data_IF_103811403309
#
_entry.id   IF_103811403309
#
_cell.length_a   1.000
_cell.length_b   1.000
_cell.length_c   1.000
_cell.angle_alpha   90.00
_cell.angle_beta   90.00
_cell.angle_gamma   90.00
#
_symmetry.space_group_name_H-M   'P 1'
#
loop_
_entity.id
_entity.type
_entity.pdbx_description
1 polymer ?
#
# COMPACT_ATOMS: atom_id res chain seq x y z
N UNK A 1 -15.18 14.75 35.95
CA UNK A 1 -14.35 14.86 34.54
C UNK A 1 -13.81 16.33 34.39
N UNK A 2 -14.61 17.36 33.76
CA UNK A 2 -13.79 19.15 34.18
C UNK A 2 -12.69 19.38 35.29
N UNK A 3 -12.85 19.54 36.16
CA UNK A 3 -12.25 19.34 37.66
C UNK A 3 -10.80 18.87 37.81
N UNK A 4 -11.44 17.05 37.33
CA UNK A 4 -10.30 16.64 37.00
C UNK A 4 -8.80 16.98 36.38
N UNK A 5 -9.22 16.83 35.17
CA UNK A 5 -8.70 17.85 33.57
C UNK A 5 -7.90 18.50 34.48
N UNK A 6 -8.20 19.88 35.02
CA UNK A 6 -8.09 21.04 35.52
C UNK A 6 -6.94 20.93 36.50
N UNK A 7 -7.32 19.91 37.39
CA UNK A 7 -5.92 19.92 38.44
C UNK A 7 -4.39 18.73 37.51
N UNK A 8 -4.83 18.03 36.80
CA UNK A 8 -3.41 17.63 36.75
C UNK A 8 -3.11 18.28 35.00
N UNK A 9 -3.83 19.13 34.67
CA UNK A 9 -2.72 20.22 33.75
C UNK A 9 -2.19 21.41 34.36
N UNK A 10 -1.22 21.28 34.43
CA UNK A 10 -0.38 22.30 35.13
C UNK A 10 0.20 23.32 34.21
N UNK A 11 -0.30 24.52 34.29
CA UNK A 11 -0.06 25.73 33.34
C UNK A 11 2.09 26.12 32.94
N UNK A 12 2.60 25.51 34.22
CA UNK A 12 3.91 25.10 33.61
C UNK A 12 4.97 24.73 32.82
N UNK A 13 4.05 23.22 32.92
CA UNK A 13 4.24 22.49 31.55
C UNK A 13 4.20 22.82 29.97
N UNK A 14 2.88 23.57 30.02
CA UNK A 14 2.19 23.84 28.27
C UNK A 14 3.53 24.64 28.59
N UNK A 15 4.27 25.72 28.91
CA UNK A 15 5.17 26.51 28.60
C UNK A 15 6.66 25.91 28.02
N UNK A 16 6.63 24.53 28.37
CA UNK A 16 7.80 23.56 28.03
C UNK A 16 7.60 22.56 27.09
N UNK A 17 6.40 22.70 26.43
CA UNK A 17 6.44 21.63 25.52
C UNK A 17 6.82 22.20 24.02
N UNK A 18 8.03 21.24 23.82
CA UNK A 18 8.87 21.43 22.60
C UNK A 18 8.07 21.38 21.64
N UNK A 19 7.11 22.10 20.49
CA UNK A 19 6.23 21.90 19.76
C UNK A 19 6.81 22.83 18.81
N UNK A 20 6.70 22.46 17.30
CA UNK A 20 7.10 23.13 16.42
C UNK A 20 5.85 24.62 15.86
N UNK A 21 6.33 25.74 15.80
CA UNK A 21 5.79 26.81 15.94
C UNK A 21 4.86 27.39 17.40
N UNK A 22 5.57 27.11 18.05
CA UNK A 22 5.32 27.92 19.53
C UNK A 22 4.85 29.14 19.62
N UNK A 23 4.44 30.18 19.92
CA UNK A 23 4.17 31.75 20.06
C UNK A 23 5.33 31.34 20.94
N UNK A 24 6.45 32.10 20.27
CA UNK A 24 7.74 33.05 21.24
C UNK A 24 9.19 31.94 20.71
N UNK A 25 8.88 31.00 19.86
CA UNK A 25 10.18 30.04 18.98
C UNK A 25 10.41 30.50 17.62
N UNK A 26 9.94 31.46 17.27
CA UNK A 26 9.71 32.41 15.86
C UNK A 26 11.14 32.49 15.48
N UNK A 27 11.70 31.95 14.44
CA UNK A 27 13.26 31.81 13.97
C UNK A 27 14.28 31.69 14.98
N UNK A 28 13.61 30.59 16.15
CA UNK A 28 14.61 29.57 16.21
C UNK A 28 15.57 28.29 15.05
N UNK A 29 16.92 28.47 15.59
CA UNK A 29 17.84 27.42 14.56
C UNK A 29 16.91 26.30 14.49
N UNK A 30 16.23 25.62 14.80
CA UNK A 30 15.27 24.40 14.74
C UNK A 30 14.42 24.80 13.68
N UNK A 31 13.81 26.06 13.68
CA UNK A 31 12.27 26.09 12.93
C UNK A 31 13.18 26.70 11.35
N UNK A 32 14.67 27.37 11.62
CA UNK A 32 15.24 27.41 10.20
C UNK A 32 15.94 26.17 9.39
N UNK A 33 16.02 24.97 10.30
CA UNK A 33 16.40 24.02 9.90
C UNK A 33 15.12 23.11 9.38
N UNK A 34 13.99 23.23 9.85
CA UNK A 34 12.93 22.59 9.18
C UNK A 34 12.41 23.17 7.94
N UNK A 35 12.50 24.63 8.16
CA UNK A 35 12.28 25.77 6.76
C UNK A 35 13.35 25.25 5.48
N UNK A 36 14.50 25.43 6.06
CA UNK A 36 15.31 24.51 4.76
C UNK A 36 15.35 23.64 4.43
N UNK A 37 14.47 22.29 5.02
CA UNK A 37 14.53 21.37 5.02
C UNK A 37 13.10 20.77 3.66
N UNK A 38 11.66 21.65 4.02
CA UNK A 38 10.78 21.93 3.50
C UNK A 38 11.03 22.45 2.56
N UNK A 39 12.06 23.56 2.77
CA UNK A 39 12.06 24.44 1.25
C UNK A 39 13.66 23.67 -0.18
N UNK A 40 13.75 22.82 0.22
CA UNK A 40 14.48 21.97 -0.06
C UNK A 40 16.13 22.71 -0.49
N UNK A 41 16.47 23.63 0.54
CA UNK A 41 17.85 23.99 0.62
C UNK A 41 18.86 23.43 1.03
N UNK A 42 18.33 22.16 1.81
CA UNK A 42 19.43 21.39 2.30
C UNK A 42 18.75 20.09 1.93
N UNK A 43 20.14 19.18 0.79
CA UNK A 43 19.26 17.96 0.88
C UNK A 43 20.15 17.33 1.38
N UNK A 44 21.17 17.43 2.74
CA UNK A 44 21.97 16.28 3.43
C UNK A 44 22.33 16.88 4.73
N UNK A 45 22.48 16.13 5.67
CA UNK A 45 22.88 16.77 6.92
C UNK A 45 24.40 17.27 6.82
N UNK A 46 25.16 17.23 5.73
CA UNK A 46 26.77 18.01 5.81
C UNK A 46 26.36 19.64 5.23
N UNK A 47 25.24 19.57 4.42
CA UNK A 47 24.95 20.62 4.07
C UNK A 47 24.11 21.47 4.94
N UNK A 48 23.50 21.27 5.70
CA UNK A 48 22.92 21.93 7.17
C UNK A 48 23.94 22.27 8.17
N UNK A 49 24.67 21.16 8.30
CA UNK A 49 25.64 21.25 9.59
C UNK A 49 26.53 22.81 8.58
N UNK A 50 27.56 22.55 7.85
CA UNK A 50 27.95 23.65 7.16
C UNK A 50 27.55 24.83 7.17
N UNK A 51 25.51 25.14 6.91
CA UNK A 51 25.44 26.79 7.11
C UNK A 51 25.28 26.39 8.49
N UNK A 52 25.13 25.93 9.53
CA UNK A 52 24.66 26.60 11.11
C UNK A 52 25.77 27.20 12.18
N UNK A 53 26.78 25.86 11.53
CA UNK A 53 28.26 25.45 12.25
C UNK A 53 29.65 25.91 11.48
N UNK A 54 29.60 25.59 10.11
CA UNK A 54 30.73 25.78 9.59
C UNK A 54 31.58 24.34 9.70
N UNK A 55 31.04 23.25 9.91
CA UNK A 55 30.97 22.10 9.98
C UNK A 55 30.36 20.85 9.40
N UNK A 56 30.76 19.66 9.84
CA UNK A 56 30.42 18.73 9.25
C UNK A 56 29.15 18.41 9.88
N UNK A 57 28.43 17.01 9.69
CA UNK A 57 27.11 16.62 10.31
C UNK A 57 27.74 16.10 11.49
N UNK A 58 28.86 15.15 11.98
CA UNK A 58 29.56 15.19 12.91
C UNK A 58 29.85 15.60 14.13
N UNK A 59 29.37 17.02 14.22
CA UNK A 59 29.78 18.51 15.08
C UNK A 59 28.62 18.19 16.08
N UNK A 60 28.94 18.05 17.51
CA UNK A 60 27.94 17.67 18.40
C UNK A 60 26.82 19.08 18.76
N UNK A 61 27.44 20.31 17.87
CA UNK A 61 26.21 21.05 18.07
C UNK A 61 25.19 21.21 16.94
N UNK A 62 25.23 20.83 15.86
CA UNK A 62 24.72 20.11 15.11
C UNK A 62 24.03 19.01 15.14
N UNK A 63 24.43 17.78 15.34
CA UNK A 63 23.24 16.51 15.93
C UNK A 63 22.49 17.20 17.08
N UNK A 64 23.08 18.29 17.88
CA UNK A 64 21.98 18.93 19.60
C UNK A 64 21.13 19.33 18.40
N UNK A 65 21.34 20.22 17.71
CA UNK A 65 19.51 20.83 17.20
C UNK A 65 19.29 19.78 15.92
N UNK A 66 19.75 18.75 15.79
CA UNK A 66 18.49 17.82 14.58
C UNK A 66 18.19 17.11 15.57
N UNK A 67 18.57 16.59 16.82
CA UNK A 67 17.74 15.81 18.16
C UNK A 67 16.90 16.97 18.80
N UNK A 68 16.54 17.91 18.57
CA UNK A 68 15.92 19.39 19.08
C UNK A 68 14.51 18.93 18.13
N UNK A 69 15.21 18.91 16.56
CA UNK A 69 14.35 19.59 15.59
C UNK A 69 13.27 18.02 15.64
N UNK A 70 13.74 17.07 15.86
CA UNK A 70 13.24 15.93 15.77
C UNK A 70 12.19 15.24 17.04
N UNK A 71 12.66 15.71 17.98
CA UNK A 71 11.60 15.89 19.47
C UNK A 71 10.61 16.81 18.97
N UNK A 72 10.88 18.00 18.65
CA UNK A 72 9.90 19.18 18.26
C UNK A 72 8.89 18.05 17.22
N UNK A 73 8.90 17.26 16.41
CA UNK A 73 8.27 17.28 15.01
C UNK A 73 7.88 16.02 15.67
N UNK A 74 8.23 15.03 16.54
CA UNK A 74 7.35 13.95 17.00
C UNK A 74 6.49 14.64 18.04
N UNK A 75 6.88 15.19 18.84
CA UNK A 75 5.57 16.25 19.86
C UNK A 75 4.43 16.57 19.04
N UNK A 76 4.60 17.45 17.89
CA UNK A 76 4.18 18.01 16.83
C UNK A 76 2.99 16.95 16.09
N UNK A 77 3.46 15.82 15.50
CA UNK A 77 2.55 14.83 15.21
C UNK A 77 1.38 14.27 15.82
N UNK A 78 0.91 14.55 17.16
CA UNK A 78 0.06 14.58 17.77
C UNK A 78 -1.02 15.56 17.71
N UNK A 79 -0.76 16.47 16.72
CA UNK A 79 -1.42 17.65 16.44
C UNK A 79 -1.61 17.62 15.09
N UNK A 80 -1.29 16.42 14.05
CA UNK A 80 -1.30 16.44 12.56
C UNK A 80 -2.96 17.22 12.24
N UNK A 81 -2.76 18.17 11.40
CA UNK A 81 -3.74 18.14 11.14
C UNK A 81 -4.85 17.25 9.85
N UNK A 82 -5.66 16.46 10.50
CA UNK A 82 -6.45 15.03 9.66
C UNK A 82 -7.25 15.85 9.13
N UNK A 83 -7.80 17.09 8.70
CA UNK A 83 -8.99 17.74 8.22
C UNK A 83 -8.31 17.98 6.73
N UNK A 84 -7.29 17.93 6.56
CA UNK A 84 -6.29 17.60 4.68
C UNK A 84 -7.53 16.88 3.92
N UNK A 85 -7.85 17.08 2.68
CA UNK A 85 -7.90 16.61 1.51
C UNK A 85 -7.57 14.90 1.71
N UNK A 86 -5.86 14.46 1.91
CA UNK A 86 -5.43 13.21 1.30
C UNK A 86 -6.29 11.96 2.73
N UNK A 87 -6.51 12.57 3.55
CA UNK A 87 -7.32 11.46 4.66
C UNK A 87 -8.40 11.91 4.75
N UNK A 88 -9.14 10.46 4.27
CA UNK A 88 -10.38 10.09 4.33
C UNK A 88 -11.26 9.86 6.09
N UNK A 89 -12.49 9.24 5.90
CA UNK A 89 -13.24 9.42 6.94
C UNK A 89 -12.39 8.30 8.28
N UNK A 90 -12.06 6.89 7.61
CA UNK A 90 -11.65 6.02 8.68
C UNK A 90 -10.13 6.22 9.11
N UNK A 91 -9.26 7.25 8.10
CA UNK A 91 -7.95 7.26 8.38
C UNK A 91 -8.19 8.71 9.26
N UNK A 92 -9.09 9.39 9.28
CA UNK A 92 -9.02 10.25 10.68
C UNK A 92 -9.65 9.76 11.48
N UNK A 93 -10.52 9.09 11.86
CA UNK A 93 -10.69 8.37 13.09
C UNK A 93 -9.83 7.62 13.67
N UNK A 94 -8.66 7.24 12.65
CA UNK A 94 -7.82 6.37 13.40
C UNK A 94 -6.83 7.07 13.75
N UNK A 95 -6.51 8.38 13.67
CA UNK A 95 -5.48 9.20 14.46
C UNK A 95 -6.49 9.78 15.35
N UNK A 96 -7.37 10.36 15.23
CA UNK A 96 -8.01 10.75 16.57
C UNK A 96 -8.08 10.10 17.57
N UNK A 97 -8.53 8.20 17.32
CA UNK A 97 -8.87 7.75 18.34
C UNK A 97 -7.15 6.88 19.24
N UNK A 98 -5.97 7.25 17.93
CA UNK A 98 -4.13 7.02 19.41
C UNK A 98 -3.96 8.16 19.95
N UNK A 99 -4.73 9.46 19.45
CA UNK A 99 -4.54 10.45 20.38
C UNK A 99 -5.30 10.37 21.77
N UNK A 100 -6.23 9.88 21.21
CA UNK A 100 -7.67 10.10 22.40
C UNK A 100 -7.11 8.99 23.38
N UNK A 101 -6.65 7.88 22.87
CA UNK A 101 -6.12 6.79 23.27
C UNK A 101 -5.03 7.25 24.53
N UNK A 102 -3.86 7.74 23.74
CA UNK A 102 -2.65 8.00 24.33
C UNK A 102 -2.88 8.70 25.64
N UNK A 103 -4.39 10.16 25.53
CA UNK A 103 -4.68 11.10 26.30
C UNK A 103 -5.55 10.47 27.54
N UNK A 104 -6.39 9.43 27.19
CA UNK A 104 -6.87 8.59 28.26
C UNK A 104 -5.75 7.77 29.11
N UNK A 105 -4.93 7.37 28.69
CA UNK A 105 -3.86 6.21 30.02
C UNK A 105 -3.34 7.63 30.16
N UNK A 106 -2.71 8.75 29.41
CA UNK A 106 -1.95 9.60 30.40
C UNK A 106 -2.54 10.20 31.67
N UNK A 107 -4.34 10.13 31.67
CA UNK A 107 -4.98 10.83 32.29
C UNK A 107 -5.05 10.01 33.64
N UNK A 108 -5.14 8.52 33.58
CA UNK A 108 -5.41 7.64 33.97
C UNK A 108 -4.00 7.38 34.93
N UNK A 109 -3.21 7.20 34.24
CA UNK A 109 -1.59 7.48 35.18
C UNK A 109 -1.42 8.50 35.91
N UNK A 110 -2.18 9.84 35.94
CA UNK A 110 -1.87 10.98 37.26
C UNK A 110 -3.36 11.07 38.04
N UNK A 111 -3.81 9.68 37.91
CA UNK A 111 -5.20 9.66 38.90
C UNK A 111 -6.65 10.71 38.25
N UNK A 112 -6.48 11.29 36.99
CA UNK A 112 -7.53 11.64 36.52
C UNK A 112 -8.44 10.32 36.08
N UNK A 113 -8.75 9.61 36.75
CA UNK A 113 -9.67 8.50 36.46
C UNK A 113 -10.97 9.02 35.94
N UNK A 114 -11.75 9.38 36.66
CA UNK A 114 -13.40 9.99 35.86
C UNK A 114 -13.05 10.65 34.35
N UNK A 115 -12.69 11.22 34.14
CA UNK A 115 -11.61 12.09 32.91
C UNK A 115 -11.67 10.69 31.53
N UNK A 116 -10.56 9.89 32.37
CA UNK A 116 -10.17 8.64 31.96
C UNK A 116 -10.93 7.56 31.10
N UNK A 117 -12.05 7.73 32.46
CA UNK A 117 -13.36 6.84 31.75
C UNK A 117 -14.04 7.10 30.92
N UNK A 118 -14.20 8.60 31.21
CA UNK A 118 -15.01 9.24 29.69
C UNK A 118 -14.76 9.30 29.01
N UNK A 119 -13.48 9.91 28.13
CA UNK A 119 -12.68 9.76 27.14
C UNK A 119 -12.41 8.17 26.85
N UNK A 120 -12.41 6.98 27.93
CA UNK A 120 -11.75 5.71 27.12
C UNK A 120 -13.72 5.35 26.36
N UNK A 121 -14.48 5.60 26.94
CA UNK A 121 -15.70 5.17 26.78
C UNK A 121 -17.00 6.04 25.52
N UNK A 122 -16.43 7.14 25.49
CA UNK A 122 -16.18 7.76 23.98
C UNK A 122 -15.31 7.05 22.65
N UNK A 123 -14.21 7.21 23.48
CA UNK A 123 -13.35 6.37 22.44
C UNK A 123 -13.49 4.86 21.79
N UNK A 124 -14.16 3.79 23.07
CA UNK A 124 -14.85 2.89 22.43
C UNK A 124 -16.14 2.39 21.44
N UNK A 125 -16.91 3.90 21.39
CA UNK A 125 -17.77 3.92 20.54
C UNK A 125 -17.25 4.06 19.06
N UNK A 126 -16.31 4.96 18.96
CA UNK A 126 -15.71 5.37 17.57
C UNK A 126 -14.60 4.11 16.97
N UNK A 127 -14.34 3.20 17.93
CA UNK A 127 -12.95 2.14 17.37
C UNK A 127 -14.20 1.07 17.10
N UNK A 128 -15.34 0.86 17.73
CA UNK A 128 -16.07 -0.46 17.44
C UNK A 128 -17.05 0.32 16.35
N UNK A 129 -17.26 1.47 16.32
CA UNK A 129 -17.83 1.72 14.45
C UNK A 129 -16.99 1.76 13.44
N UNK A 130 -15.53 1.83 13.73
CA UNK A 130 -14.65 2.16 12.37
C UNK A 130 -14.06 0.43 12.71
N UNK A 131 -14.34 -0.52 13.49
CA UNK A 131 -13.91 -1.74 13.36
C UNK A 131 -12.51 -1.61 14.14
N UNK A 132 -11.55 -0.85 14.76
CA UNK A 132 -10.00 -0.68 15.16
C UNK A 132 -10.54 -2.02 16.09
N UNK A 133 -10.03 -2.89 15.92
CA UNK A 133 -10.26 -4.46 17.21
C UNK A 133 -9.16 -4.27 17.95
N UNK A 134 -8.28 -3.74 17.52
CA UNK A 134 -6.86 -3.48 18.24
C UNK A 134 -7.44 -2.78 19.44
N UNK A 135 -7.40 -1.20 19.21
CA UNK A 135 -7.74 -0.13 19.92
C UNK A 135 -8.86 -0.64 20.76
N UNK A 136 -10.17 -0.62 20.13
CA UNK A 136 -10.77 -1.95 20.97
C UNK A 136 -10.60 -2.37 21.94
N UNK A 137 -9.74 -3.73 22.11
CA UNK A 137 -9.43 -4.62 22.77
C UNK A 137 -8.69 -4.16 24.03
N UNK A 138 -7.89 -2.71 23.60
CA UNK A 138 -7.05 -2.30 24.65
C UNK A 138 -7.95 -1.04 25.52
N UNK A 139 -8.66 -0.04 24.73
CA UNK A 139 -9.93 0.35 25.47
C UNK A 139 -10.79 -0.53 26.79
N UNK A 140 -11.30 -1.50 26.30
CA UNK A 140 -11.87 -2.76 26.92
C UNK A 140 -10.90 -3.05 28.28
N UNK A 141 -9.86 -3.21 28.15
CA UNK A 141 -8.76 -3.78 29.12
C UNK A 141 -8.78 -2.52 30.32
N UNK A 142 -8.57 -0.75 29.85
CA UNK A 142 -8.70 -0.31 30.47
C UNK A 142 -9.83 0.10 31.31
N UNK A 143 -10.55 0.14 30.61
CA UNK A 143 -12.20 0.14 31.56
C UNK A 143 -12.12 -0.94 32.40
N UNK A 144 -11.90 -2.07 32.24
CA UNK A 144 -12.63 -3.59 33.24
C UNK A 144 -11.67 -3.15 34.47
N UNK A 145 -10.23 -2.61 33.88
CA UNK A 145 -9.35 -2.38 35.16
C UNK A 145 -9.74 -1.25 36.21
N UNK A 146 -10.36 -0.17 35.69
CA UNK A 146 -10.81 0.91 36.44
C UNK A 146 -11.54 0.18 36.92
N UNK A 147 -12.89 -0.22 36.56
CA UNK A 147 -14.29 -0.52 37.26
C UNK A 147 -14.19 -1.61 38.16
N UNK A 148 -12.71 -2.12 38.07
CA UNK A 148 -12.60 -3.66 39.32
C UNK A 148 -11.91 -3.01 40.45
N UNK A 149 -11.30 -1.96 40.23
CA UNK A 149 -10.82 -1.21 41.74
C UNK A 149 -11.82 -0.03 42.32
N UNK A 150 -13.03 0.01 41.40
CA UNK A 150 -14.33 0.69 41.86
C UNK A 150 -15.38 0.57 42.87
N UNK A 151 -15.29 0.25 43.80
CA UNK A 151 -15.93 -0.23 44.67
C UNK A 151 -17.79 -0.02 44.83
N UNK A 152 -18.77 -0.82 44.05
CA UNK A 152 -19.91 -1.19 43.83
C UNK A 152 -20.37 -1.35 42.17
N UNK A 153 -19.57 -1.54 41.49
CA UNK A 153 -19.77 -1.09 39.86
C UNK A 153 -19.17 -2.33 39.14
N UNK A 154 -19.55 -3.65 39.68
CA UNK A 154 -19.55 -4.71 39.47
C UNK A 154 -19.99 -5.09 38.13
N UNK A 155 -21.22 -4.54 37.71
CA UNK A 155 -21.95 -4.66 35.90
C UNK A 155 -20.82 -3.89 35.25
N UNK A 156 -20.36 -2.64 35.15
CA UNK A 156 -19.37 -2.36 34.35
C UNK A 156 -18.15 -2.90 34.37
N UNK A 157 -18.09 -3.80 35.47
CA UNK A 157 -15.82 -4.28 35.77
C UNK A 157 -17.13 -6.07 34.53
N UNK A 158 -18.44 -6.68 35.18
CA UNK A 158 -18.56 -7.39 34.37
C UNK A 158 -18.61 -7.37 32.67
N UNK A 159 -19.26 -6.32 32.22
CA UNK A 159 -19.43 -5.84 30.97
C UNK A 159 -18.10 -5.28 29.95
N UNK A 160 -17.26 -4.36 30.47
CA UNK A 160 -15.86 -4.54 29.88
C UNK A 160 -15.06 -5.85 29.95
N UNK A 161 -15.38 -6.53 30.75
CA UNK A 161 -14.56 -7.95 30.98
C UNK A 161 -15.17 -8.83 29.67
N UNK A 162 -16.35 -9.06 29.46
CA UNK A 162 -17.38 -9.73 28.20
C UNK A 162 -16.87 -8.97 27.00
N UNK A 163 -16.62 -7.73 26.83
CA UNK A 163 -15.96 -7.07 25.39
C UNK A 163 -14.84 -7.66 25.19
N UNK A 164 -14.03 -7.51 26.44
CA UNK A 164 -12.36 -7.60 26.14
C UNK A 164 -12.30 -9.20 25.70
N UNK A 165 -12.98 -10.33 25.89
CA UNK A 165 -12.60 -11.30 25.48
C UNK A 165 -13.00 -11.26 24.34
N UNK A 166 -14.43 -10.90 24.39
CA UNK A 166 -14.84 -11.04 22.29
C UNK A 166 -13.72 -10.15 21.45
N UNK A 167 -13.25 -9.13 21.88
CA UNK A 167 -12.11 -8.42 21.17
C UNK A 167 -10.96 -8.60 20.83
N UNK A 168 -10.46 -9.59 22.26
CA UNK A 168 -9.40 -10.22 21.94
C UNK A 168 -9.36 -11.32 21.45
N UNK A 169 -10.08 -11.80 21.08
CA UNK A 169 -10.51 -13.50 20.66
C UNK A 169 -10.47 -12.47 19.13
N UNK A 170 -11.16 -12.19 18.18
CA UNK A 170 -11.36 -11.37 17.00
C UNK A 170 -9.69 -10.66 16.69
N UNK A 171 -9.24 -9.77 17.53
CA UNK A 171 -8.03 -9.36 17.19
C UNK A 171 -6.64 -11.06 17.05
N UNK A 172 -6.55 -11.54 18.11
CA UNK A 172 -6.38 -12.97 17.78
C UNK A 172 -6.32 -13.40 16.38
N UNK A 173 -7.53 -13.46 15.99
CA UNK A 173 -8.10 -14.28 14.78
C UNK A 173 -7.43 -12.69 13.33
N UNK A 174 -7.77 -12.01 13.55
CA UNK A 174 -6.78 -11.02 12.49
C UNK A 174 -5.44 -11.13 12.97
N UNK A 175 -4.68 -11.07 13.46
CA UNK A 175 -3.91 -11.08 13.67
C UNK A 175 -2.80 -12.86 13.16
N UNK A 176 -3.57 -13.79 13.46
CA UNK A 176 -2.97 -15.10 12.50
C UNK A 176 -3.72 -14.76 10.82
N UNK A 177 -4.77 -14.75 10.68
CA UNK A 177 -4.97 -14.25 9.22
C UNK A 177 -3.81 -13.37 8.63
N UNK A 178 -3.67 -12.42 9.16
CA UNK A 178 -2.08 -11.08 8.61
C UNK A 178 -0.81 -12.24 8.41
N UNK A 179 -0.71 -13.00 9.59
CA UNK A 179 0.59 -13.80 9.48
C UNK A 179 0.33 -14.91 8.45
N UNK A 180 -0.71 -15.71 8.36
CA UNK A 180 -0.56 -16.67 7.24
C UNK A 180 -0.46 -15.73 5.80
N UNK A 181 -1.19 -14.48 5.64
CA UNK A 181 -1.37 -14.15 4.20
C UNK A 181 0.68 -13.54 3.61
N UNK A 182 0.84 -13.36 5.02
CA UNK A 182 2.42 -12.40 5.36
C UNK A 182 3.18 -13.23 4.27
N UNK A 183 3.03 -14.29 5.44
CA UNK A 183 3.80 -15.57 4.75
C UNK A 183 4.54 -16.42 3.83
N UNK A 184 2.49 -16.24 2.98
CA UNK A 184 2.54 -16.36 1.60
C UNK A 184 2.94 -14.97 0.85
N UNK A 185 2.85 -13.81 0.50
CA UNK A 185 3.66 -13.17 0.11
C UNK A 185 5.00 -13.26 -0.11
N UNK A 186 5.53 -13.77 1.10
CA UNK A 186 7.26 -13.98 0.77
C UNK A 186 7.40 -14.60 0.01
N UNK A 187 6.99 -15.93 -0.67
CA UNK A 187 6.66 -17.06 -1.73
C UNK A 187 6.54 -16.37 -2.95
N UNK A 188 5.73 -15.57 -3.22
CA UNK A 188 5.58 -15.00 -4.59
C UNK A 188 6.26 -13.75 -4.75
N UNK A 189 6.77 -12.51 -3.90
CA UNK A 189 8.33 -12.14 -4.29
C UNK A 189 9.41 -13.08 -4.72
N UNK A 190 9.99 -14.14 -4.09
CA UNK A 190 11.39 -14.98 -5.06
C UNK A 190 10.36 -15.63 -5.96
N UNK A 191 9.59 -16.27 -6.75
CA UNK A 191 8.76 -16.70 -7.85
C UNK A 191 7.95 -16.51 -7.67
N UNK A 192 7.41 -16.10 -9.20
CA UNK A 192 6.37 -16.14 -9.91
C UNK A 192 5.80 -17.44 -10.77
N UNK A 193 6.24 -18.54 -10.20
CA UNK A 193 5.71 -19.32 -11.28
C UNK A 193 4.63 -20.28 -10.23
N UNK A 194 3.67 -21.12 -10.99
CA UNK A 194 2.62 -21.53 -9.92
C UNK A 194 3.86 -22.99 -9.50
N UNK A 195 2.93 -22.73 -8.21
CA UNK A 195 3.43 -23.71 -7.33
C UNK A 195 2.83 -24.53 -6.59
N UNK A 196 2.76 -25.61 -6.41
CA UNK A 196 2.03 -26.96 -5.51
C UNK A 196 2.32 -26.28 -4.25
N UNK A 197 3.42 -26.50 -3.57
CA UNK A 197 3.65 -26.37 -2.06
C UNK A 197 2.99 -24.56 -1.45
N UNK A 198 2.89 -23.78 -2.54
CA UNK A 198 2.40 -22.70 -1.79
C UNK A 198 0.67 -23.16 -2.11
N UNK A 199 0.45 -23.58 -3.23
CA UNK A 199 -1.22 -23.97 -3.23
C UNK A 199 -1.74 -24.90 -1.82
N UNK A 200 -0.44 -25.88 -1.66
CA UNK A 200 -1.19 -26.97 -0.30
C UNK A 200 -1.21 -26.39 0.93
N UNK A 201 0.10 -25.06 1.31
CA UNK A 201 0.09 -24.54 2.23
C UNK A 201 -1.13 -23.61 2.54
N UNK A 202 -1.01 -22.45 1.33
CA UNK A 202 -2.09 -21.70 1.16
C UNK A 202 -3.78 -22.29 1.13
N UNK A 203 -3.84 -23.46 0.55
CA UNK A 203 -5.30 -24.69 1.34
C UNK A 203 -5.35 -24.29 2.75
N UNK A 204 -4.65 -25.13 3.69
CA UNK A 204 -4.64 -25.23 4.83
C UNK A 204 -5.17 -24.08 5.69
N UNK A 205 -4.40 -22.91 5.08
CA UNK A 205 -4.78 -22.19 6.02
C UNK A 205 -5.94 -21.13 5.80
N UNK A 206 -6.19 -21.39 4.68
CA UNK A 206 -7.84 -20.49 4.08
C UNK A 206 -8.82 -21.86 4.78
N UNK A 207 -8.64 -23.12 4.89
CA UNK A 207 -9.49 -23.92 5.38
C UNK A 207 -9.75 -23.84 7.12
N UNK A 208 -8.49 -23.53 7.42
CA UNK A 208 -8.76 -23.21 8.79
C UNK A 208 -9.75 -22.16 9.05
N UNK A 209 -8.93 -20.57 8.28
CA UNK A 209 -9.75 -19.59 8.32
C UNK A 209 -11.17 -19.26 7.77
N UNK A 210 -11.53 -19.76 6.85
CA UNK A 210 -12.86 -19.05 6.37
C UNK A 210 -14.22 -19.80 6.89
N UNK A 211 -14.00 -20.56 7.98
CA UNK A 211 -15.22 -21.46 9.04
C UNK A 211 -15.39 -20.51 9.83
N UNK A 212 -14.31 -19.77 10.12
CA UNK A 212 -14.13 -18.16 11.29
C UNK A 212 -14.81 -17.04 10.90
N UNK A 213 -14.96 -17.13 9.72
CA UNK A 213 -15.36 -15.50 9.13
C UNK A 213 -16.38 -14.74 9.29
N UNK A 214 -17.74 -15.42 9.72
CA UNK A 214 -18.79 -15.05 10.05
C UNK A 214 -18.82 -14.80 11.41
N UNK A 215 -18.06 -15.57 12.84
CA UNK A 215 -17.78 -15.28 13.86
C UNK A 215 -17.40 -14.45 14.28
N UNK A 216 -15.73 -13.92 13.86
CA UNK A 216 -14.98 -12.85 13.93
C UNK A 216 -15.51 -11.27 13.40
N UNK A 217 -16.02 -11.97 11.88
CA UNK A 217 -17.14 -10.44 11.35
C UNK A 217 -16.27 -9.46 11.41
N UNK A 218 -15.16 -9.28 11.03
CA UNK A 218 -14.28 -7.95 11.09
C UNK A 218 -13.84 -7.75 9.73
N UNK A 219 -14.05 -6.32 9.02
CA UNK A 219 -13.25 -6.39 7.92
C UNK A 219 -12.08 -6.72 7.54
N UNK A 220 -10.91 -6.49 8.65
CA UNK A 220 -9.49 -7.05 8.55
C UNK A 220 -9.22 -8.27 8.35
N UNK A 221 -9.98 -9.43 9.11
CA UNK A 221 -10.20 -10.90 8.77
C UNK A 221 -10.88 -11.58 7.63
N UNK A 222 -11.62 -10.84 7.31
CA UNK A 222 -12.28 -10.59 5.90
C UNK A 222 -10.85 -10.71 4.73
N UNK A 223 -10.82 -9.67 4.67
CA UNK A 223 -9.32 -9.29 4.42
C UNK A 223 -8.58 -9.94 3.94
N UNK A 224 -7.78 -10.57 5.32
CA UNK A 224 -6.23 -11.35 4.96
C UNK A 224 -6.65 -13.30 4.71
N UNK A 225 -8.11 -12.97 5.45
CA UNK A 225 -8.83 -14.28 4.89
C UNK A 225 -9.16 -14.92 3.35
N UNK A 226 -9.44 -13.86 2.47
CA UNK A 226 -9.59 -13.53 1.13
C UNK A 226 -8.80 -13.55 0.56
N UNK A 227 -7.06 -12.85 1.01
CA UNK A 227 -6.25 -12.67 0.16
C UNK A 227 -5.28 -13.86 0.24
N UNK A 228 -5.92 -14.77 1.13
CA UNK A 228 -5.12 -16.28 1.35
C UNK A 228 -5.50 -17.12 0.56
N UNK A 229 -6.89 -16.77 0.53
CA UNK A 229 -7.66 -17.58 -0.82
C UNK A 229 -7.46 -17.37 -2.49
N UNK A 230 -7.01 -16.21 -2.26
CA UNK A 230 -6.58 -15.26 -3.52
C UNK A 230 -5.76 -16.46 -4.36
N UNK A 231 -4.33 -16.43 -2.95
CA UNK A 231 -3.16 -16.94 -3.25
C UNK A 231 -3.46 -18.42 -3.47
N UNK A 232 -4.14 -18.85 -2.80
CA UNK A 232 -3.92 -20.51 -2.94
C UNK A 232 -4.97 -20.87 -4.25
N UNK A 233 -5.46 -20.23 -5.31
CA UNK A 233 -5.91 -20.54 -6.58
C UNK A 233 -5.36 -19.58 -7.20
N UNK A 234 -4.41 -18.90 -7.43
CA UNK A 234 -3.60 -18.32 -7.94
C UNK A 234 -2.09 -19.08 -8.58
N UNK A 235 -2.13 -19.54 -7.00
CA UNK A 235 -0.68 -20.36 -7.06
C UNK A 235 -0.33 -21.61 -7.94
N UNK A 236 -1.43 -21.91 -8.70
CA UNK A 236 -1.96 -22.98 -9.57
C UNK A 236 -2.73 -22.57 -10.52
N UNK A 237 -2.71 -21.46 -11.37
CA UNK A 237 -3.43 -20.38 -12.29
C UNK A 237 -4.73 -20.65 -12.11
N UNK A 238 -5.72 -21.07 -11.44
CA UNK A 238 -7.28 -21.47 -11.38
C UNK A 238 -7.44 -20.22 -11.23
N UNK A 239 -7.75 -19.26 -12.45
CA UNK A 239 -8.35 -18.10 -12.58
C UNK A 239 -10.18 -18.34 -12.63
N UNK A 240 -10.48 -18.92 -12.95
CA UNK A 240 -11.90 -19.12 -12.17
C UNK A 240 -12.47 -18.69 -10.89
N UNK A 241 -11.61 -20.19 -10.19
CA UNK A 241 -11.95 -19.90 -8.71
C UNK A 241 -11.29 -18.36 -7.72
N UNK A 242 -9.88 -18.31 -8.52
CA UNK A 242 -9.81 -16.75 -8.13
C UNK A 242 -10.78 -15.41 -8.16
N UNK A 243 -11.61 -15.45 -9.34
CA UNK A 243 -12.43 -14.64 -9.51
C UNK A 243 -14.00 -14.78 -8.33
N UNK A 244 -14.27 -15.82 -8.59
CA UNK A 244 -14.98 -16.29 -7.29
C UNK A 244 -15.03 -16.21 -5.65
N UNK A 245 -13.48 -15.90 -5.61
CA UNK A 245 -13.00 -15.24 -3.89
C UNK A 245 -12.99 -14.17 -4.44
N UNK A 246 -12.74 -13.71 -5.61
CA UNK A 246 -12.57 -12.03 -5.35
C UNK A 246 -14.21 -11.55 -5.42
N UNK A 247 -14.88 -12.09 -6.03
CA UNK A 247 -16.38 -11.44 -6.16
C UNK A 247 -17.18 -11.95 -4.61
N UNK A 248 -16.79 -12.92 -3.86
CA UNK A 248 -17.02 -12.92 -2.57
C UNK A 248 -16.20 -12.05 -1.68
N UNK A 249 -15.39 -11.59 -1.54
CA UNK A 249 -14.18 -10.73 -0.96
C UNK A 249 -14.63 -9.34 -0.92
N UNK A 250 -15.36 -9.22 -2.45
CA UNK A 250 -15.96 -7.75 -2.97
C UNK A 250 -17.46 -7.43 -2.03
N UNK A 251 -18.40 -8.77 -2.43
CA UNK A 251 -19.52 -8.36 -2.01
C UNK A 251 -19.86 -8.13 -0.65
N UNK A 252 -19.08 -8.82 0.09
CA UNK A 252 -18.82 -8.49 1.48
C UNK A 252 -18.28 -7.20 1.71
N UNK A 253 -17.17 -6.98 1.60
CA UNK A 253 -16.12 -5.51 1.50
C UNK A 253 -17.18 -4.54 1.25
N UNK A 254 -17.35 -4.12 0.25
CA UNK A 254 -18.57 -3.00 -0.48
C UNK A 254 -19.77 -2.62 0.12
N UNK A 255 -19.88 -4.14 0.73
CA UNK A 255 -21.61 -3.67 2.29
C UNK A 255 -21.11 -3.20 3.45
N UNK A 256 -19.59 -2.74 3.42
CA UNK A 256 -19.38 -2.11 4.90
C UNK A 256 -19.01 -0.64 4.90
N UNK A 257 -19.66 -0.09 5.64
CA UNK A 257 -19.68 1.34 5.37
C UNK A 257 -18.27 2.17 5.37
N UNK A 258 -17.21 1.55 5.83
CA UNK A 258 -16.22 2.51 6.11
C UNK A 258 -14.93 1.16 5.60
N UNK A 259 -15.02 0.60 4.54
CA UNK A 259 -14.23 -0.26 3.45
C UNK A 259 -12.62 -0.04 3.05
N UNK A 260 -11.98 -0.72 3.01
CA UNK A 260 -10.67 -0.42 2.50
C UNK A 260 -10.70 -0.36 1.04
N UNK A 261 -10.28 1.08 0.50
CA UNK A 261 -10.39 0.97 -0.91
C UNK A 261 -9.78 0.29 -1.75
N UNK A 262 -8.30 0.15 -0.76
CA UNK A 262 -6.95 -0.21 -1.11
C UNK A 262 -7.53 -1.82 -1.56
N UNK A 263 -7.65 -2.67 -0.08
CA UNK A 263 -7.84 -3.90 -0.81
C UNK A 263 -8.67 -4.35 -1.74
N UNK A 264 -10.23 -3.42 -1.55
CA UNK A 264 -10.81 -3.87 -2.26
C UNK A 264 -10.28 -3.36 -3.80
N UNK A 265 -9.21 -2.24 -4.43
CA UNK A 265 -8.52 -2.13 -5.65
C UNK A 265 -7.55 -3.50 -5.52
N UNK A 266 -6.87 -4.28 -4.73
CA UNK A 266 -6.64 -5.17 -4.44
C UNK A 266 -7.08 -6.29 -5.18
N UNK A 267 -8.76 -6.66 -4.69
CA UNK A 267 -9.24 -7.39 -5.41
C UNK A 267 -9.47 -7.66 -6.23
N UNK A 268 -10.58 -6.32 -7.02
CA UNK A 268 -10.91 -5.94 -8.34
C UNK A 268 -9.80 -6.15 -9.34
N UNK A 269 -8.29 -5.88 -8.72
CA UNK A 269 -7.24 -5.79 -10.42
C UNK A 269 -6.77 -7.37 -10.29
N UNK A 270 -6.64 -8.36 -9.01
CA UNK A 270 -6.53 -9.65 -9.35
C UNK A 270 -7.85 -9.90 -10.41
N UNK A 271 -9.19 -10.15 -10.22
CA UNK A 271 -10.52 -10.07 -10.68
C UNK A 271 -10.14 -10.20 -12.14
N UNK A 272 -9.87 -8.31 -12.48
CA UNK A 272 -9.18 -8.17 -14.11
C UNK A 272 -8.12 -9.02 -14.81
N UNK A 273 -6.88 -9.05 -14.04
CA UNK A 273 -5.92 -10.23 -14.26
C UNK A 273 -6.49 -11.35 -14.67
N UNK A 274 -7.27 -11.93 -14.20
CA UNK A 274 -7.95 -13.22 -14.51
C UNK A 274 -9.01 -13.61 -15.22
N UNK A 275 -10.07 -12.19 -15.47
CA UNK A 275 -10.70 -12.07 -16.70
C UNK A 275 -10.01 -12.11 -17.89
N UNK A 276 -8.97 -11.38 -17.86
CA UNK A 276 -7.93 -10.84 -19.17
C UNK A 276 -7.26 -12.60 -19.70
N UNK A 277 -6.57 -13.32 -18.63
CA UNK A 277 -5.72 -14.60 -18.77
C UNK A 277 -7.06 -15.41 -19.36
N UNK A 278 -8.28 -15.05 -18.97
CA UNK A 278 -8.83 -16.02 -19.54
C UNK A 278 -9.99 -15.82 -20.99
N UNK A 279 -9.74 -14.39 -21.28
CA UNK A 279 -10.32 -13.46 -22.01
C UNK A 279 -11.75 -13.44 -22.00
N UNK A 280 -12.52 -13.43 -20.83
CA UNK A 280 -13.69 -13.62 -20.98
C UNK A 280 -13.80 -11.83 -20.56
N UNK A 281 -14.41 -11.26 -21.79
CA UNK A 281 -14.81 -9.48 -21.69
C UNK A 281 -15.89 -9.06 -21.10
N UNK A 282 -17.04 -9.89 -21.08
CA UNK A 282 -18.09 -9.54 -21.13
C UNK A 282 -18.01 -8.20 -19.42
N UNK A 283 -17.32 -9.05 -18.62
CA UNK A 283 -17.81 -8.16 -17.30
C UNK A 283 -16.42 -7.22 -16.79
N UNK A 284 -15.30 -7.18 -18.20
CA UNK A 284 -14.23 -7.12 -17.78
C UNK A 284 -14.03 -5.21 -17.75
N UNK A 285 -14.63 -4.63 -19.09
CA UNK A 285 -14.90 -2.87 -18.89
C UNK A 285 -15.67 -2.34 -17.46
N UNK A 286 -16.69 -3.16 -17.04
CA UNK A 286 -17.32 -2.81 -15.69
C UNK A 286 -16.18 -2.87 -14.46
N UNK A 287 -15.18 -3.91 -14.76
CA UNK A 287 -14.13 -4.03 -13.31
C UNK A 287 -13.22 -2.80 -13.53
N UNK A 288 -13.05 -2.51 -14.60
CA UNK A 288 -11.63 -1.76 -15.23
C UNK A 288 -11.95 -0.70 -14.26
N UNK A 289 -13.09 -0.07 -15.17
CA UNK A 289 -13.87 1.19 -14.67
C UNK A 289 -14.08 1.25 -13.09
N UNK A 290 -14.70 0.33 -12.68
CA UNK A 290 -14.79 0.21 -10.60
C UNK A 290 -13.47 0.09 -10.18
N UNK A 291 -12.71 -0.54 -10.76
CA UNK A 291 -11.07 -0.42 -10.40
C UNK A 291 -10.44 0.90 -10.03
N UNK A 292 -10.80 1.52 -11.25
CA UNK A 292 -9.96 3.74 -11.23
C UNK A 292 -10.78 4.26 -10.22
N UNK A 293 -12.20 4.26 -9.50
CA UNK A 293 -12.84 4.72 -8.31
C UNK A 293 -11.90 4.21 -7.13
N UNK A 294 -11.55 3.16 -7.51
CA UNK A 294 -10.97 2.78 -5.78
C UNK A 294 -9.55 3.19 -5.49
N UNK A 295 -8.67 3.61 -6.60
CA UNK A 295 -7.41 4.17 -6.28
C UNK A 295 -7.08 5.89 -6.45
N UNK A 296 -6.22 6.49 -5.93
CA UNK A 296 -5.76 7.53 -6.14
C UNK A 296 -4.61 7.59 -7.29
N UNK A 297 -4.62 9.13 -8.13
CA UNK A 297 -4.34 9.23 -9.54
C UNK A 297 -2.42 9.43 -8.40
N UNK A 298 -1.69 8.72 -9.11
CA UNK A 298 -0.39 9.01 -9.28
C UNK A 298 -0.01 7.90 -7.99
N UNK A 299 -0.80 7.16 -7.28
CA UNK A 299 -0.08 6.33 -6.25
C UNK A 299 0.28 4.97 -6.89
N UNK A 300 1.03 4.30 -6.00
CA UNK A 300 2.17 3.21 -7.02
C UNK A 300 0.82 1.80 -7.47
N UNK A 301 -0.59 2.05 -6.47
CA UNK A 301 -1.58 1.09 -6.68
C UNK A 301 -2.16 1.53 -7.98
N UNK A 302 -1.88 2.93 -8.19
CA UNK A 302 -2.99 3.16 -9.72
C UNK A 302 -2.14 3.08 -10.55
N UNK A 303 -0.42 3.29 -10.42
CA UNK A 303 0.32 2.43 -11.67
C UNK A 303 0.24 0.99 -11.82
N UNK A 304 0.07 -0.13 -10.65
CA UNK A 304 0.14 -1.29 -10.63
C UNK A 304 -1.38 -1.53 -11.75
N UNK A 305 -2.52 -0.66 -11.28
CA UNK A 305 -3.80 -0.97 -11.94
C UNK A 305 -3.69 -0.71 -13.60
N UNK A 306 -2.96 0.22 -13.92
CA UNK A 306 -2.98 1.24 -15.41
C UNK A 306 -2.33 -0.18 -16.19
N UNK A 307 -1.01 -0.92 -15.27
CA UNK A 307 -0.16 -1.80 -16.24
C UNK A 307 -1.42 -3.13 -16.56
N UNK A 308 -2.58 -3.50 -15.67
CA UNK A 308 -3.49 -4.58 -15.93
C UNK A 308 -4.38 -3.66 -16.47
N UNK A 309 -5.20 -2.48 -16.61
CA UNK A 309 -5.62 -2.41 -18.01
C UNK A 309 -5.07 -2.38 -19.20
N UNK A 310 -3.78 -1.98 -19.46
CA UNK A 310 -3.11 -2.25 -20.54
C UNK A 310 -3.28 -3.56 -20.94
N UNK A 311 -2.55 -4.06 -20.15
CA UNK A 311 -2.89 -5.94 -20.67
C UNK A 311 -4.27 -6.38 -20.66
N UNK A 312 -5.18 -5.92 -20.30
CA UNK A 312 -6.80 -5.60 -20.38
C UNK A 312 -7.21 -5.31 -21.87
N UNK A 313 -6.92 -3.98 -22.22
CA UNK A 313 -7.05 -3.41 -23.59
C UNK A 313 -5.87 -4.48 -24.81
N UNK A 314 -5.03 -4.53 -24.57
CA UNK A 314 -4.04 -5.47 -25.54
C UNK A 314 -4.94 -6.68 -25.67
N UNK A 315 -5.53 -7.53 -24.93
CA UNK A 315 -6.10 -8.64 -25.42
C UNK A 315 -7.55 -8.29 -25.94
N UNK A 316 -7.96 -7.53 -25.82
CA UNK A 316 -8.99 -6.98 -26.45
C UNK A 316 -9.48 -6.56 -27.21
N UNK A 317 -8.14 -6.25 -28.21
CA UNK A 317 -7.62 -5.47 -29.26
C UNK A 317 -7.61 -4.13 -29.92
N UNK A 318 -7.96 -3.31 -28.37
CA UNK A 318 -8.25 -2.28 -28.19
C UNK A 318 -6.82 -1.75 -27.98
N UNK A 319 -6.03 -1.11 -29.45
CA UNK A 319 -5.05 -0.94 -29.28
C UNK A 319 -4.62 0.70 -29.05
N UNK A 320 -5.53 1.34 -29.69
CA UNK A 320 -5.73 2.47 -28.91
C UNK A 320 -6.07 3.15 -27.60
N UNK A 321 -6.39 2.19 -27.30
CA UNK A 321 -6.85 2.65 -25.83
C UNK A 321 -5.62 2.08 -25.18
N UNK A 322 -4.96 1.54 -25.41
CA UNK A 322 -3.84 1.32 -24.18
C UNK A 322 -2.70 2.11 -24.96
N UNK A 323 -2.79 2.41 -25.92
CA UNK A 323 -1.74 3.65 -26.06
C UNK A 323 -2.26 5.44 -25.27
N UNK A 324 -3.49 5.05 -25.27
CA UNK A 324 -4.06 6.60 -24.28
C UNK A 324 -3.47 5.91 -22.70
N UNK A 325 -3.61 4.51 -22.18
CA UNK A 325 -3.22 4.24 -20.98
C UNK A 325 -1.70 4.28 -20.90
N UNK A 326 -1.17 4.16 -21.82
CA UNK A 326 0.43 4.07 -21.97
C UNK A 326 0.96 5.55 -21.54
N UNK A 327 0.28 6.79 -22.48
CA UNK A 327 0.44 8.07 -22.58
C UNK A 327 -0.20 8.60 -21.23
N UNK A 328 -0.97 8.35 -20.56
CA UNK A 328 -1.43 8.77 -18.93
C UNK A 328 -0.46 8.34 -18.29
N UNK A 329 0.38 6.99 -18.23
CA UNK A 329 1.51 6.76 -17.67
C UNK A 329 2.60 7.74 -17.37
N UNK A 330 3.50 7.53 -18.52
CA UNK A 330 4.55 7.94 -19.02
C UNK A 330 4.26 9.53 -18.91
N UNK A 331 3.27 10.64 -19.00
CA UNK A 331 3.25 11.79 -19.19
C UNK A 331 3.44 12.53 -17.18
N UNK A 332 2.91 10.82 -16.51
CA UNK A 332 2.53 11.87 -15.17
C UNK A 332 3.84 12.56 -14.21
N UNK A 333 3.59 13.24 -13.51
CA UNK A 333 5.00 13.70 -13.23
C UNK A 333 5.89 12.70 -11.83
N UNK A 334 4.94 12.16 -11.26
CA UNK A 334 5.74 10.79 -10.74
C UNK A 334 6.23 9.62 -11.09
N UNK A 335 5.86 9.51 -12.78
CA UNK A 335 6.41 8.41 -13.49
C UNK A 335 8.21 8.01 -13.27
N UNK A 336 8.47 9.30 -13.64
CA UNK A 336 10.33 9.64 -13.50
C UNK A 336 10.90 9.21 -11.66
N UNK A 337 9.61 9.06 -10.81
CA UNK A 337 10.13 8.23 -9.37
C UNK A 337 10.21 6.39 -9.67
N UNK A 338 9.35 6.42 -10.00
CA UNK A 338 9.52 4.80 -10.57
C UNK A 338 10.76 4.26 -10.75
N UNK A 339 11.10 2.91 -10.25
CA UNK A 339 12.17 2.18 -10.49
C UNK A 339 12.01 0.33 -9.97
N UNK A 340 12.79 -0.24 -10.59
CA UNK A 340 13.28 -1.62 -10.76
C UNK A 340 12.17 -2.16 -11.91
N UNK A 341 11.46 -3.50 -11.15
CA UNK A 341 10.67 -4.01 -12.34
C UNK A 341 9.44 -3.30 -12.56
N UNK A 342 8.94 -2.54 -12.08
CA UNK A 342 7.51 -1.65 -12.52
C UNK A 342 8.17 -0.24 -13.77
N UNK A 343 9.17 0.61 -13.66
CA UNK A 343 9.99 1.02 -14.18
C UNK A 343 10.20 0.25 -15.81
N UNK A 344 10.55 -0.80 -15.71
CA UNK A 344 10.87 -1.93 -16.73
C UNK A 344 9.86 -2.13 -17.11
N UNK A 345 9.02 -2.51 -16.90
CA UNK A 345 7.73 -3.05 -17.01
C UNK A 345 7.10 -2.01 -18.24
N UNK A 346 6.74 -0.92 -17.66
CA UNK A 346 6.82 -0.15 -18.60
C UNK A 346 7.50 0.34 -20.02
N UNK A 347 8.51 0.31 -19.62
CA UNK A 347 9.72 0.52 -21.20
C UNK A 347 9.48 -0.66 -22.22
N UNK A 348 9.15 -1.99 -21.09
CA UNK A 348 9.14 -2.79 -22.30
C UNK A 348 7.70 -3.00 -23.08
N UNK A 349 6.50 -2.50 -21.97
CA UNK A 349 5.23 -1.87 -23.09
C UNK A 349 5.63 -1.19 -24.47
N UNK A 350 6.21 -0.04 -24.11
CA UNK A 350 6.64 0.72 -25.15
C UNK A 350 6.67 0.14 -26.14
N UNK A 351 7.95 -0.59 -26.17
CA UNK A 351 8.33 -1.51 -27.03
C UNK A 351 7.48 -2.01 -27.88
N UNK A 352 6.62 -3.12 -27.36
CA UNK A 352 5.04 -3.78 -27.67
C UNK A 352 4.05 -2.72 -28.42
N UNK A 353 4.27 -1.46 -27.99
CA UNK A 353 3.56 -0.48 -28.84
C UNK A 353 4.23 -0.43 -30.49
N UNK A 354 5.52 -0.24 -30.06
CA UNK A 354 6.15 0.02 -31.27
C UNK A 354 6.32 -1.28 -32.63
N UNK A 355 6.24 -2.24 -31.81
CA UNK A 355 5.64 -3.92 -32.51
C UNK A 355 4.33 -4.06 -33.34
N UNK A 356 3.67 -3.31 -32.97
CA UNK A 356 2.30 -3.27 -33.13
C UNK A 356 2.15 -2.10 -33.93
N UNK A 357 2.67 -0.75 -34.06
CA UNK A 357 3.26 0.04 -35.29
C UNK A 357 3.64 -0.36 -36.54
N UNK A 358 4.53 -1.58 -36.71
CA UNK A 358 5.64 -1.91 -37.23
C UNK A 358 4.25 -3.15 -37.83
N UNK A 359 3.42 -3.59 -37.72
CA UNK A 359 2.37 -4.44 -37.67
C UNK A 359 1.29 -3.11 -38.10
N UNK A 360 1.62 -2.57 -38.47
CA UNK A 360 0.23 -1.15 -39.18
C UNK A 360 -1.46 -1.59 -38.01
N UNK A 361 -1.04 -1.64 -36.70
CA UNK A 361 -2.13 -1.56 -35.94
C UNK A 361 -2.46 -0.94 -35.49
N UNK A 362 -0.77 0.10 -35.36
CA UNK A 362 -1.69 1.77 -34.53
C UNK A 362 -0.44 2.65 -35.71
N UNK A 363 -1.03 3.81 -35.63
CA UNK A 363 0.05 4.81 -36.29
C UNK A 363 1.63 4.96 -35.51
N UNK A 364 2.55 4.75 -36.49
CA UNK A 364 4.02 4.78 -36.10
C UNK A 364 4.41 6.44 -35.53
N UNK A 365 3.93 7.48 -36.08
CA UNK A 365 4.11 8.94 -35.57
C UNK A 365 3.54 8.54 -34.47
N UNK A 366 1.84 8.81 -33.90
CA UNK A 366 1.36 8.77 -32.65
C UNK A 366 2.23 7.82 -31.69
N UNK A 367 2.76 6.69 -31.58
CA UNK A 367 3.56 5.71 -30.90
C UNK A 367 4.81 6.34 -30.80
N UNK A 368 5.64 7.24 -31.68
CA UNK A 368 7.07 7.70 -31.63
C UNK A 368 6.76 9.02 -30.85
N UNK A 369 5.41 9.64 -30.87
CA UNK A 369 5.76 10.74 -30.59
C UNK A 369 4.99 10.68 -28.61
N UNK A 370 4.54 9.50 -28.41
CA UNK A 370 4.14 8.54 -27.10
C UNK A 370 5.20 8.39 -26.34
N UNK A 371 5.55 7.38 -27.01
CA UNK A 371 6.92 6.60 -26.36
C UNK A 371 8.15 6.54 -26.73
N UNK A 372 8.43 7.68 -27.55
CA UNK A 372 9.71 8.22 -27.92
C UNK A 372 9.94 7.11 -28.92
N UNK A 373 11.39 7.81 -29.32
CA UNK A 373 11.87 6.97 -30.38
C UNK A 373 12.58 5.36 -29.92
N UNK A 374 12.02 4.61 -30.43
CA UNK A 374 12.82 2.90 -29.97
C UNK A 374 12.82 2.41 -30.85
N UNK A 375 14.10 1.49 -31.06
CA UNK A 375 14.40 0.11 -31.69
C UNK A 375 14.35 -0.83 -31.02
N UNK A 376 13.49 -1.52 -31.08
CA UNK A 376 13.07 -2.85 -29.77
C UNK A 376 13.78 -3.97 -30.06
N UNK A 377 14.76 -3.90 -31.56
CA UNK A 377 15.69 -4.80 -31.46
C UNK A 377 16.91 -4.07 -31.72
N UNK A 378 17.14 -3.49 -31.12
CA UNK A 378 18.75 -3.04 -30.37
C UNK A 378 19.68 -3.10 -29.43
N UNK A 379 20.82 -3.82 -29.34
CA UNK A 379 21.16 -3.64 -27.80
C UNK A 379 21.17 -3.09 -27.12
N UNK A 380 20.88 -1.87 -27.16
CA UNK A 380 20.78 -0.46 -26.42
C UNK A 380 19.54 -1.06 -25.70
N UNK A 381 18.25 -1.63 -26.30
CA UNK A 381 17.32 -1.52 -25.57
C UNK A 381 17.46 -2.63 -24.42
N UNK A 382 17.97 -3.40 -24.49
CA UNK A 382 17.78 -4.72 -23.67
C UNK A 382 19.44 -4.18 -22.34
N UNK A 383 19.76 -3.16 -23.16
CA UNK A 383 20.78 -2.61 -21.71
C UNK A 383 19.77 -1.79 -20.70
N UNK A 384 18.82 -1.39 -20.89
CA UNK A 384 18.02 -0.01 -20.57
C UNK A 384 17.27 -0.72 -19.03
N UNK A 385 17.15 -2.33 -19.14
CA UNK A 385 16.53 -2.88 -17.98
C UNK A 385 17.48 -2.92 -16.76
N UNK A 386 16.84 -2.92 -15.58
CA UNK A 386 17.29 -2.97 -14.34
C UNK A 386 17.13 -4.19 -13.68
N UNK A 387 16.32 -4.69 -13.76
CA UNK A 387 15.57 -6.14 -13.07
C UNK A 387 15.50 -7.17 -13.78
N UNK A 388 14.31 -6.35 -15.05
CA UNK A 388 13.64 -8.02 -15.80
C UNK A 388 14.94 -8.78 -16.57
N UNK A 389 16.03 -8.41 -16.84
CA UNK A 389 17.32 -8.65 -17.40
C UNK A 389 17.76 -10.25 -16.53
N UNK A 390 17.70 -10.16 -15.34
CA UNK A 390 18.02 -10.71 -14.37
C UNK A 390 17.42 -11.91 -14.27
N UNK A 391 16.00 -11.94 -14.22
CA UNK A 391 14.77 -12.49 -14.06
C UNK A 391 14.68 -13.72 -14.79
N UNK A 392 15.02 -14.92 -14.26
CA UNK A 392 15.45 -16.55 -15.39
C UNK A 392 13.93 -17.17 -15.55
N UNK A 393 12.68 -16.29 -14.97
CA UNK A 393 11.34 -16.84 -15.01
C UNK A 393 10.49 -15.86 -15.69
N UNK A 394 9.28 -16.08 -16.38
CA UNK A 394 7.80 -15.39 -16.33
C UNK A 394 8.21 -14.32 -17.43
N UNK A 395 8.47 -12.99 -16.84
CA UNK A 395 8.84 -11.53 -17.60
C UNK A 395 10.12 -11.33 -17.98
N UNK A 396 11.24 -12.49 -18.34
CA UNK A 396 12.00 -12.23 -19.44
C UNK A 396 11.91 -12.92 -20.72
N UNK A 397 10.95 -13.58 -21.00
CA UNK A 397 10.33 -13.88 -21.96
C UNK A 397 9.95 -13.12 -23.10
N UNK A 398 8.83 -12.33 -22.29
CA UNK A 398 8.55 -11.15 -23.46
C UNK A 398 9.64 -10.05 -23.96
N UNK A 399 10.54 -9.88 -22.90
CA UNK A 399 11.74 -8.81 -23.40
C UNK A 399 12.48 -9.80 -24.20
N UNK A 400 12.98 -10.98 -24.21
CA UNK A 400 13.83 -11.51 -25.32
C UNK A 400 13.09 -12.20 -26.21
N UNK A 401 11.81 -12.08 -26.59
CA UNK A 401 10.63 -12.40 -27.42
C UNK A 401 10.56 -10.93 -28.53
N UNK A 402 10.59 -9.97 -27.83
CA UNK A 402 10.27 -8.62 -28.39
C UNK A 402 11.07 -8.24 -29.59
N UNK A 403 12.16 -8.27 -29.52
CA UNK A 403 13.49 -7.80 -30.60
C UNK A 403 12.97 -9.25 -31.74
N UNK A 404 13.02 -10.56 -31.45
CA UNK A 404 12.18 -11.73 -32.42
C UNK A 404 11.17 -11.24 -33.28
N UNK A 405 10.20 -10.81 -32.86
CA UNK A 405 8.89 -10.91 -33.04
C UNK A 405 9.23 -9.36 -34.04
N UNK A 406 9.60 -8.17 -33.68
CA UNK A 406 10.16 -7.01 -34.36
C UNK A 406 10.41 -7.20 -35.99
N UNK A 407 11.63 -7.76 -35.81
CA UNK A 407 12.50 -8.18 -36.73
C UNK A 407 11.48 -9.11 -37.98
N UNK A 408 10.87 -9.94 -37.24
CA UNK A 408 10.00 -10.97 -38.47
C UNK A 408 9.45 -9.46 -39.20
N UNK A 409 8.64 -8.96 -37.91
CA UNK A 409 7.42 -7.84 -38.66
C UNK A 409 7.94 -6.64 -39.56
N UNK A 410 9.28 -6.46 -39.49
CA UNK A 410 9.81 -5.47 -40.94
C UNK A 410 10.62 -5.99 -42.00
N UNK A 411 10.85 -7.63 -41.43
CA UNK A 411 11.42 -8.48 -42.39
C UNK A 411 13.17 -8.16 -42.65
N UNK A 412 13.78 -7.79 -41.79
CA UNK A 412 14.97 -7.39 -41.42
C UNK A 412 15.48 -8.49 -40.26
N UNK A 413 16.52 -9.08 -40.82
CA UNK A 413 17.36 -10.06 -39.87
C UNK A 413 18.25 -9.51 -39.51
N UNK A 414 19.11 -8.72 -38.87
CA UNK A 414 20.02 -8.45 -38.64
C UNK A 414 20.76 -9.78 -37.37
N UNK A 415 21.47 -10.18 -37.77
CA UNK A 415 22.40 -11.65 -37.52
C UNK A 415 22.39 -11.58 -35.83
N UNK A 416 23.36 -10.21 -35.83
CA UNK A 416 23.49 -10.51 -34.40
C UNK A 416 22.48 -10.40 -33.04
N UNK A 417 21.51 -9.61 -33.22
CA UNK A 417 20.46 -9.23 -32.28
C UNK A 417 19.45 -10.32 -32.70
N UNK A 418 19.10 -10.44 -33.67
CA UNK A 418 17.95 -11.74 -33.85
C UNK A 418 18.28 -13.35 -33.44
N UNK A 419 19.61 -13.29 -33.48
CA UNK A 419 20.29 -14.75 -33.47
C UNK A 419 20.53 -15.07 -31.99
N UNK A 420 20.95 -14.10 -31.10
CA UNK A 420 21.01 -14.11 -29.40
C UNK A 420 19.74 -14.38 -28.75
N UNK A 421 18.82 -13.60 -29.37
CA UNK A 421 17.77 -14.09 -28.42
C UNK A 421 16.41 -14.76 -29.24
N UNK A 422 17.54 -15.62 -30.67
CA UNK A 422 16.61 -17.15 -30.77
C UNK A 422 17.24 -18.25 -29.97
N UNK A 423 18.44 -17.88 -29.66
CA UNK A 423 19.04 -18.95 -28.51
C UNK A 423 19.02 -18.75 -27.14
N UNK A 424 18.62 -17.66 -26.87
CA UNK A 424 17.79 -17.31 -25.40
C UNK A 424 16.70 -18.26 -25.28
N UNK A 425 15.34 -17.65 -26.32
CA UNK A 425 14.32 -18.56 -26.45
C UNK A 425 14.73 -20.18 -26.43
N UNK A 426 15.86 -20.79 -26.85
CA UNK A 426 15.40 -21.92 -27.37
C UNK A 426 16.29 -22.60 -26.32
N UNK A 427 17.06 -21.70 -24.99
CA UNK A 427 17.08 -22.32 -24.17
C UNK A 427 16.08 -22.37 -23.15
N UNK A 428 14.88 -21.26 -23.34
CA UNK A 428 13.67 -21.60 -22.59
C UNK A 428 12.83 -22.51 -22.24
N UNK A 429 12.78 -22.87 -24.32
CA UNK A 429 11.94 -24.40 -24.52
C UNK A 429 12.97 -25.79 -24.02
N UNK A 430 14.06 -25.59 -23.69
CA UNK A 430 15.23 -26.61 -22.79
C UNK A 430 14.76 -27.07 -21.48
N UNK A 431 13.91 -25.60 -20.87
CA UNK A 431 13.48 -25.81 -19.51
C UNK A 431 12.63 -26.12 -19.34
#
# INVERSE_FOLDING_TARGET
MLKDLVRTITRNKVKQIEVLGNPGQEGSRSEELFDGIFKDRFQSDDEAAKYFFDSDEKDPKYRKLRNRLIRQLINTSFFIDVQQPMFNERGRALYNCYRDYAAAYILRSRDAYKASVYLLQQLMEQTIKFEFTDITADVCRQLRQQFALSPGDQANHEKYSALHRIYEEKRHWEAKAYDYSENLIHHYITGRSPSNEVHLMATGYFDELLPKADEIDTMQFYIYTYKVGVIKYSAINDCKKTIEVCDQALGILQGRKFSNRGSLASFATQKLACLTQLRVFDDGDKTAEYCLTLVDEGSFNWFRLLETQFYYYMYTHRYETALDVFRKVTQHNRYRQLSGSTRDMWTLLGGYLHLLAALGKLDAQEVEHIAGYYSPGSSRFINDFEVLDKEKDGMNIPLVLLPVLFSIAKGNFDEDDFGRSLEALDKYRQR
#
